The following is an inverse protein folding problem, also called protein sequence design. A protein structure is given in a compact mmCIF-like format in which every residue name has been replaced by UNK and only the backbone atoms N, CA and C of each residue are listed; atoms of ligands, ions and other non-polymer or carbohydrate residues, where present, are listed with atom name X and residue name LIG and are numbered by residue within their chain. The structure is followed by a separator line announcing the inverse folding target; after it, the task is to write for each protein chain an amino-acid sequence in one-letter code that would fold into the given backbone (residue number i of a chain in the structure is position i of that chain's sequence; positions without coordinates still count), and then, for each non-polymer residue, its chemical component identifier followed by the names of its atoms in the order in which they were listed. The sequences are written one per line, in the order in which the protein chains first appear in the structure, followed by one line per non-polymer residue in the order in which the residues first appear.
data_IF_374764763861
#
_entry.id   IF_374764763861
#
_cell.length_a   1.000
_cell.length_b   1.000
_cell.length_c   1.000
_cell.angle_alpha   90.00
_cell.angle_beta   90.00
_cell.angle_gamma   90.00
#
_symmetry.space_group_name_H-M   'P 1'
#
loop_
_entity.id
_entity.type
_entity.pdbx_description
1 polymer ?
#
# COMPACT_ATOMS: atom_id res chain seq x y z
N UNK A 1 30.56 -29.29 -20.33
CA UNK A 1 30.33 -30.85 -20.14
C UNK A 1 31.31 -31.51 -20.44
N UNK A 2 32.20 -31.45 -21.34
CA UNK A 2 33.77 -31.92 -21.47
C UNK A 2 34.34 -32.23 -19.41
N UNK A 3 34.34 -31.00 -18.94
CA UNK A 3 35.44 -31.42 -17.65
C UNK A 3 34.68 -32.28 -17.06
N UNK A 4 33.61 -32.64 -17.16
CA UNK A 4 33.05 -34.48 -16.69
C UNK A 4 33.01 -35.53 -17.40
N UNK A 5 33.23 -35.79 -18.20
CA UNK A 5 33.88 -36.39 -19.06
C UNK A 5 35.29 -37.07 -18.83
N UNK A 6 36.08 -36.01 -18.75
CA UNK A 6 37.24 -36.19 -18.40
C UNK A 6 37.78 -36.75 -17.42
N UNK A 7 36.99 -36.42 -15.91
CA UNK A 7 36.97 -37.08 -14.86
C UNK A 7 36.14 -38.59 -15.10
N UNK A 8 35.05 -38.68 -15.81
CA UNK A 8 34.89 -39.87 -15.77
C UNK A 8 35.58 -41.01 -16.42
N UNK A 9 36.31 -40.63 -17.61
CA UNK A 9 37.27 -41.19 -18.24
C UNK A 9 38.47 -41.14 -17.84
N UNK A 10 38.76 -40.99 -16.34
CA UNK A 10 40.38 -41.06 -15.76
C UNK A 10 41.30 -40.46 -16.36
N UNK A 11 41.21 -39.05 -17.45
CA UNK A 11 41.97 -38.42 -18.15
C UNK A 11 42.26 -37.46 -17.36
N UNK A 12 41.41 -36.93 -16.48
CA UNK A 12 41.37 -35.97 -15.35
C UNK A 12 41.16 -36.35 -13.51
N UNK A 13 41.92 -35.81 -12.83
CA UNK A 13 41.38 -36.55 -11.55
C UNK A 13 40.96 -35.98 -10.45
N UNK A 14 40.83 -34.82 -10.72
CA UNK A 14 40.00 -33.37 -10.12
C UNK A 14 39.51 -32.65 -11.08
N UNK A 15 38.55 -32.27 -10.73
CA UNK A 15 37.70 -31.34 -11.25
C UNK A 15 37.17 -29.97 -10.53
N UNK A 16 37.41 -28.47 -10.69
CA UNK A 16 36.73 -27.82 -9.69
C UNK A 16 36.15 -26.91 -10.39
N UNK A 17 34.88 -27.52 -10.71
CA UNK A 17 33.90 -27.00 -11.33
C UNK A 17 32.28 -26.98 -10.37
N UNK A 18 31.58 -25.64 -10.34
CA UNK A 18 30.26 -25.86 -9.68
C UNK A 18 29.47 -26.85 -10.34
N UNK A 19 29.24 -27.69 -9.54
CA UNK A 19 28.44 -29.02 -9.26
C UNK A 19 27.41 -28.93 -8.20
N UNK A 20 26.00 -29.09 -8.87
CA UNK A 20 24.84 -29.42 -8.05
C UNK A 20 25.16 -30.95 -7.85
N UNK A 21 24.63 -30.96 -6.13
CA UNK A 21 24.66 -32.27 -5.83
C UNK A 21 23.56 -32.75 -6.60
N UNK A 22 23.70 -33.86 -6.98
CA UNK A 22 22.62 -34.94 -7.62
C UNK A 22 22.89 -36.33 -7.50
N UNK A 23 21.88 -37.36 -7.11
CA UNK A 23 21.98 -38.53 -6.31
C UNK A 23 22.24 -39.47 -7.41
N UNK A 24 21.99 -38.95 -8.90
CA UNK A 24 22.02 -39.78 -9.82
C UNK A 24 23.40 -39.99 -10.28
N UNK A 25 23.88 -38.60 -10.17
CA UNK A 25 25.78 -38.44 -10.54
C UNK A 25 26.56 -38.96 -9.45
N UNK A 26 26.24 -39.09 -7.95
CA UNK A 26 27.06 -39.33 -6.71
C UNK A 26 27.39 -40.68 -6.83
N UNK A 27 26.86 -41.95 -8.16
CA UNK A 27 27.05 -42.98 -8.60
C UNK A 27 28.27 -42.98 -9.14
N UNK A 28 28.79 -42.17 -10.03
CA UNK A 28 29.74 -41.92 -10.72
C UNK A 28 31.11 -41.21 -9.97
N UNK A 29 30.91 -40.01 -9.26
CA UNK A 29 31.64 -39.53 -8.83
C UNK A 29 31.75 -39.29 -7.30
N UNK A 30 33.15 -39.19 -6.42
CA UNK A 30 33.14 -38.75 -5.05
C UNK A 30 33.13 -37.38 -5.08
N UNK A 31 31.61 -36.66 -4.11
CA UNK A 31 32.12 -35.44 -3.93
C UNK A 31 33.01 -35.18 -2.63
N UNK A 32 33.06 -33.58 -2.83
CA UNK A 32 33.81 -33.18 -1.33
C UNK A 32 32.79 -32.64 -0.73
N UNK A 33 33.18 -31.60 0.11
CA UNK A 33 32.23 -31.03 1.38
C UNK A 33 31.70 -30.12 0.55
N UNK A 34 30.21 -30.10 0.31
CA UNK A 34 29.26 -28.43 0.42
C UNK A 34 29.81 -27.45 0.78
N UNK A 35 30.72 -26.35 -0.64
CA UNK A 35 30.82 -25.26 0.02
C UNK A 35 29.98 -24.17 0.46
N UNK A 36 29.02 -24.25 -0.49
CA UNK A 36 27.58 -23.07 -1.48
C UNK A 36 26.30 -23.71 -1.37
N UNK A 37 25.35 -23.54 -0.86
CA UNK A 37 24.06 -23.90 -1.53
C UNK A 37 23.38 -22.68 -2.13
N UNK A 38 22.70 -23.70 -3.59
CA UNK A 38 22.11 -22.51 -4.71
C UNK A 38 20.71 -23.00 -4.20
N UNK A 39 20.22 -21.60 -4.43
CA UNK A 39 18.24 -21.91 -4.61
C UNK A 39 18.05 -21.69 -5.59
N UNK A 40 17.04 -22.26 -6.79
CA UNK A 40 16.44 -21.56 -7.41
C UNK A 40 15.24 -20.63 -6.75
N UNK A 41 15.35 -19.56 -7.56
CA UNK A 41 14.90 -18.58 -7.58
C UNK A 41 13.74 -17.83 -9.10
N UNK A 42 12.68 -17.38 -8.74
CA UNK A 42 12.42 -16.56 -9.89
C UNK A 42 12.79 -15.43 -10.35
N UNK A 43 13.02 -14.92 -11.57
CA UNK A 43 13.04 -13.19 -12.09
C UNK A 43 12.20 -13.16 -12.45
N UNK A 44 11.10 -11.73 -11.84
CA UNK A 44 10.48 -11.58 -12.49
C UNK A 44 9.84 -9.89 -13.22
N UNK A 45 9.38 -9.21 -13.58
CA UNK A 45 9.18 -7.84 -14.34
C UNK A 45 8.39 -7.04 -13.11
N UNK A 46 9.29 -5.86 -12.83
CA UNK A 46 9.12 -5.24 -11.98
C UNK A 46 8.03 -4.72 -11.94
N UNK A 47 6.81 -5.14 -10.87
CA UNK A 47 5.45 -4.46 -10.87
C UNK A 47 5.31 -3.02 -11.46
N UNK A 48 4.48 -2.59 -12.09
CA UNK A 48 3.97 -1.21 -12.17
C UNK A 48 3.36 -0.76 -10.78
N UNK A 49 3.73 0.45 -10.39
CA UNK A 49 3.28 1.40 -9.01
C UNK A 49 1.81 1.42 -9.58
N UNK A 50 1.45 1.24 -8.16
CA UNK A 50 -0.34 1.85 -8.34
C UNK A 50 -0.05 3.34 -8.42
N UNK A 51 -1.83 4.55 -9.23
CA UNK A 51 -1.23 5.56 -9.51
C UNK A 51 -1.26 6.06 -8.07
N UNK A 52 -0.31 7.15 -7.28
CA UNK A 52 0.06 7.57 -6.28
C UNK A 52 -0.89 8.60 -6.18
N UNK A 53 -1.85 9.43 -6.77
CA UNK A 53 -3.27 10.08 -6.57
C UNK A 53 -3.53 8.96 -5.42
N UNK A 54 -4.19 8.06 -5.16
CA UNK A 54 -5.08 7.16 -4.36
C UNK A 54 -4.41 7.42 -3.23
N UNK A 55 -3.09 7.47 -2.84
CA UNK A 55 -2.26 7.61 -1.71
C UNK A 55 -2.45 8.94 -0.84
N UNK A 56 -3.54 10.00 -1.61
CA UNK A 56 -3.88 11.41 -0.94
C UNK A 56 -5.28 10.96 0.25
N UNK A 57 -6.15 10.43 0.13
CA UNK A 57 -6.78 10.08 1.04
C UNK A 57 -6.81 8.69 1.39
N UNK A 58 -6.00 7.92 1.11
CA UNK A 58 -5.50 6.54 2.15
C UNK A 58 -4.63 7.01 3.43
N UNK A 59 -4.22 8.55 4.19
CA UNK A 59 -3.44 8.60 5.12
C UNK A 59 -4.07 8.45 6.12
N UNK A 60 -5.45 9.11 5.52
CA UNK A 60 -6.22 9.13 7.18
C UNK A 60 -7.37 8.09 7.06
N UNK A 61 -7.83 7.62 8.16
CA UNK A 61 -8.86 6.41 8.23
C UNK A 61 -9.70 7.04 7.85
N UNK A 62 -11.06 6.63 7.62
CA UNK A 62 -12.32 6.79 7.17
C UNK A 62 -12.86 7.40 8.63
N UNK A 63 -12.31 6.68 10.05
CA UNK A 63 -12.94 7.01 11.00
C UNK A 63 -12.66 8.76 11.32
N UNK A 64 -11.37 8.83 11.18
CA UNK A 64 -11.14 10.62 11.13
C UNK A 64 -11.89 11.47 10.73
N UNK A 65 -11.74 10.92 9.13
CA UNK A 65 -12.71 12.27 8.22
C UNK A 65 -13.82 12.16 8.59
N UNK A 66 -14.79 11.10 9.57
CA UNK A 66 -16.11 11.14 9.92
C UNK A 66 -16.09 11.88 11.23
N UNK A 67 -14.95 12.06 12.20
CA UNK A 67 -14.76 12.68 13.11
C UNK A 67 -14.61 13.84 12.84
N UNK A 68 -13.90 14.47 11.77
CA UNK A 68 -13.48 15.87 11.35
C UNK A 68 -14.92 16.55 11.29
N UNK A 69 -15.75 16.14 10.24
CA UNK A 69 -17.33 16.56 9.96
C UNK A 69 -17.81 16.55 11.08
N UNK A 70 -18.26 15.72 12.19
CA UNK A 70 -18.45 15.35 13.20
C UNK A 70 -18.31 17.09 14.11
N UNK A 71 -16.41 17.16 14.03
CA UNK A 71 -16.36 18.16 14.74
C UNK A 71 -16.68 20.04 14.54
N UNK A 72 -16.59 19.78 13.31
CA UNK A 72 -16.98 20.93 12.45
C UNK A 72 -18.25 21.16 12.85
N UNK A 73 -19.44 19.98 12.67
CA UNK A 73 -20.95 20.11 12.45
C UNK A 73 -21.34 20.19 14.00
N UNK A 74 -20.10 20.25 14.52
CA UNK A 74 -20.29 20.29 16.86
C UNK A 74 -20.61 22.17 16.88
N UNK A 75 -19.29 22.25 16.77
CA UNK A 75 -18.81 23.48 16.88
C UNK A 75 -18.98 25.02 16.55
N UNK A 76 -19.92 24.50 15.39
CA UNK A 76 -20.82 25.54 14.31
C UNK A 76 -21.71 25.88 14.92
N UNK A 77 -22.33 24.91 15.91
CA UNK A 77 -23.71 25.51 15.98
C UNK A 77 -23.15 25.55 17.56
N UNK A 78 -22.60 25.38 18.09
CA UNK A 78 -21.99 25.94 19.88
C UNK A 78 -21.53 27.11 19.30
N UNK A 79 -21.12 27.57 18.73
CA UNK A 79 -20.79 29.02 18.40
C UNK A 79 -21.57 29.78 17.80
N UNK A 80 -22.92 29.38 17.28
CA UNK A 80 -23.94 30.52 16.94
C UNK A 80 -25.36 30.59 18.04
N UNK A 81 -25.00 29.37 19.17
CA UNK A 81 -25.64 29.65 20.28
C UNK A 81 -24.80 30.18 20.83
N UNK A 82 -24.14 30.15 21.13
CA UNK A 82 -23.32 31.37 22.39
C UNK A 82 -22.92 32.96 21.95
N UNK A 83 -23.00 32.81 20.25
CA UNK A 83 -23.54 34.03 19.77
C UNK A 83 -24.80 34.60 20.10
N UNK A 84 -25.99 33.66 20.00
CA UNK A 84 -27.09 33.88 20.30
C UNK A 84 -27.66 34.28 21.84
N UNK A 85 -26.50 33.50 22.50
CA UNK A 85 -27.13 34.04 23.99
C UNK A 85 -26.32 34.94 24.45
N UNK A 86 -25.28 35.50 23.66
CA UNK A 86 -24.59 36.98 24.14
C UNK A 86 -25.46 38.30 23.85
N UNK A 87 -26.37 37.69 22.72
CA UNK A 87 -27.02 39.08 21.73
C UNK A 87 -28.40 39.43 22.62
N UNK A 88 -28.59 38.82 24.24
CA UNK A 88 -29.40 38.97 25.06
C UNK A 88 -28.77 40.08 25.26
N UNK A 89 -27.71 40.91 25.37
CA UNK A 89 -27.05 42.05 26.03
C UNK A 89 -26.73 42.93 25.16
N UNK A 90 -26.04 43.01 23.99
CA UNK A 90 -25.61 44.00 23.17
C UNK A 90 -26.93 44.73 22.11
N UNK A 91 -27.85 45.20 22.39
CA UNK A 91 -28.37 45.96 21.71
C UNK A 91 -27.43 47.26 21.46
N UNK A 92 -26.74 47.46 20.31
CA UNK A 92 -26.87 49.01 19.39
C UNK A 92 -25.02 47.79 18.59
N UNK A 93 -24.99 47.26 17.48
CA UNK A 93 -24.26 47.52 16.54
C UNK A 93 -24.05 46.23 15.61
N UNK A 94 -24.73 47.33 14.46
CA UNK A 94 -24.22 46.30 13.00
C UNK A 94 -25.25 45.37 12.90
N UNK A 95 -26.15 46.03 11.65
CA UNK A 95 -27.04 44.84 10.55
C UNK A 95 -25.80 44.64 9.47
N UNK A 96 -25.35 43.35 9.80
CA UNK A 96 -24.42 42.19 8.90
C UNK A 96 -25.39 41.37 8.66
N UNK A 97 -25.72 40.63 8.19
CA UNK A 97 -26.54 39.18 8.34
C UNK A 97 -25.23 38.09 8.91
N UNK A 98 -25.43 37.54 10.20
CA UNK A 98 -24.75 36.68 10.56
C UNK A 98 -25.70 35.69 10.20
N UNK A 99 -25.37 34.97 8.58
CA UNK A 99 -25.45 34.32 8.33
C UNK A 99 -24.87 32.41 8.65
N UNK A 100 -25.22 31.58 9.25
CA UNK A 100 -24.96 30.26 9.52
C UNK A 100 -23.80 29.86 8.36
N UNK A 101 -24.04 30.51 7.02
CA UNK A 101 -22.95 29.64 5.88
C UNK A 101 -21.93 30.75 6.49
N UNK A 102 -21.86 32.23 6.76
CA UNK A 102 -20.07 33.01 7.17
C UNK A 102 -19.70 32.35 8.47
N UNK A 103 -20.53 31.51 9.67
CA UNK A 103 -19.61 31.72 10.47
C UNK A 103 -19.31 29.65 9.61
N UNK A 104 -19.68 29.30 8.84
CA UNK A 104 -19.37 28.18 8.50
C UNK A 104 -18.32 28.24 7.67
N UNK A 105 -18.18 29.00 6.98
CA UNK A 105 -17.15 29.80 5.46
C UNK A 105 -16.12 30.18 6.80
N UNK A 106 -16.05 30.43 7.54
CA UNK A 106 -15.10 31.26 9.03
C UNK A 106 -14.07 29.43 9.23
N UNK A 107 -15.46 29.39 9.73
CA UNK A 107 -14.80 27.35 10.55
C UNK A 107 -13.64 26.63 9.08
N UNK A 108 -14.35 26.73 8.12
CA UNK A 108 -13.93 25.99 7.08
C UNK A 108 -12.62 26.98 6.80
N UNK A 109 -12.76 27.86 6.44
CA UNK A 109 -11.76 28.84 6.37
C UNK A 109 -10.19 28.60 7.49
N UNK A 110 -10.36 28.59 8.96
CA UNK A 110 -9.55 28.45 9.43
C UNK A 110 -8.95 26.35 9.68
N UNK A 111 -9.58 25.66 9.78
CA UNK A 111 -9.44 24.34 9.08
C UNK A 111 -8.35 24.01 7.86
N UNK A 112 -8.71 24.85 6.98
CA UNK A 112 -7.74 25.05 5.50
C UNK A 112 -6.47 25.90 6.21
N UNK A 113 -6.47 26.95 6.94
CA UNK A 113 -5.47 27.16 7.40
C UNK A 113 -5.28 28.96 6.94
N UNK A 114 -6.61 29.05 6.39
CA UNK A 114 -6.61 30.13 5.83
C UNK A 114 -6.59 31.59 7.15
N UNK A 115 -6.73 33.13 6.82
CA UNK A 115 -6.32 34.15 7.88
C UNK A 115 -7.88 34.17 8.61
N UNK A 116 -7.25 34.00 9.95
CA UNK A 116 -7.87 33.96 11.00
C UNK A 116 -9.35 35.45 10.69
N UNK A 117 -10.41 35.31 10.92
CA UNK A 117 -11.65 36.03 10.66
C UNK A 117 -11.68 37.03 11.36
N UNK A 118 -11.81 38.54 10.29
CA UNK A 118 -11.59 40.14 10.65
C UNK A 118 -12.06 40.33 11.42
N UNK A 119 -13.26 39.58 11.88
CA UNK A 119 -14.17 39.18 13.39
C UNK A 119 -14.57 38.51 14.43
N UNK A 120 -12.85 38.79 15.26
CA UNK A 120 -12.85 37.95 16.71
C UNK A 120 -13.75 38.18 17.44
N UNK A 121 -14.35 36.93 18.42
CA UNK A 121 -15.45 37.11 18.96
C UNK A 121 -15.05 37.76 20.36
N UNK A 122 -15.92 38.52 20.62
CA UNK A 122 -16.07 39.55 21.17
C UNK A 122 -16.20 38.97 22.80
N UNK A 123 -16.31 37.80 23.42
CA UNK A 123 -16.69 37.19 24.58
C UNK A 123 -15.58 36.49 24.77
N UNK A 124 -15.07 36.40 25.89
CA UNK A 124 -13.70 35.77 26.78
C UNK A 124 -14.26 34.00 26.25
N UNK A 125 -15.39 33.60 26.55
CA UNK A 125 -15.29 32.37 26.01
C UNK A 125 -15.42 31.79 24.96
N UNK A 126 -15.54 32.45 23.42
CA UNK A 126 -15.67 31.88 22.24
C UNK A 126 -14.25 32.32 21.84
N UNK A 127 -13.30 32.65 22.83
CA UNK A 127 -12.11 33.05 22.47
C UNK A 127 -10.99 31.68 22.31
N UNK A 128 -11.63 31.34 24.08
CA UNK A 128 -10.94 29.65 24.37
C UNK A 128 -11.67 28.92 23.64
N UNK A 129 -12.82 29.03 22.89
CA UNK A 129 -12.99 27.80 22.12
C UNK A 129 -12.39 27.91 20.69
N UNK A 130 -12.55 29.55 19.99
CA UNK A 130 -11.58 29.57 18.99
C UNK A 130 -10.10 28.61 19.33
N UNK A 131 -9.49 29.31 20.24
CA UNK A 131 -7.91 28.96 20.55
C UNK A 131 -7.73 27.44 20.54
N UNK A 132 -8.88 26.34 21.31
CA UNK A 132 -8.83 25.36 21.03
C UNK A 132 -9.42 24.43 19.51
N UNK A 133 -10.09 25.29 18.82
CA UNK A 133 -10.25 24.43 17.44
C UNK A 133 -8.45 25.09 17.04
N UNK A 134 -8.27 26.20 16.76
CA UNK A 134 -6.76 26.22 16.40
C UNK A 134 -6.14 25.27 16.81
N UNK A 135 -5.82 24.89 17.88
CA UNK A 135 -5.10 23.96 18.43
C UNK A 135 -5.54 22.31 17.77
N UNK A 136 -6.59 22.05 17.32
CA UNK A 136 -7.06 21.03 16.98
C UNK A 136 -7.15 20.85 15.45
N UNK A 137 -6.92 22.03 14.63
CA UNK A 137 -6.60 21.62 13.30
C UNK A 137 -5.45 22.13 13.08
N UNK A 138 -4.49 22.43 14.09
CA UNK A 138 -3.33 22.41 14.06
C UNK A 138 -2.64 20.90 13.84
N UNK A 139 -2.99 20.24 14.86
CA UNK A 139 -2.87 18.82 15.06
C UNK A 139 -3.07 17.89 14.08
N UNK A 140 -4.40 18.13 13.32
CA UNK A 140 -4.62 17.37 12.60
C UNK A 140 -4.12 18.05 11.12
N UNK A 141 -3.41 18.86 10.79
CA UNK A 141 -2.84 19.34 9.46
C UNK A 141 -1.47 18.72 9.42
N UNK A 142 -0.77 18.50 10.92
CA UNK A 142 0.29 18.49 11.21
C UNK A 142 0.14 16.94 11.04
N UNK A 143 -0.76 15.88 11.78
CA UNK A 143 -0.69 14.24 11.18
C UNK A 143 -1.06 14.26 10.02
N UNK A 144 -1.79 15.29 8.94
CA UNK A 144 -2.15 14.76 7.64
C UNK A 144 -0.87 14.74 6.82
N UNK A 145 0.06 16.21 7.34
CA UNK A 145 1.10 16.13 6.31
C UNK A 145 1.87 14.86 6.37
N UNK A 146 2.28 14.66 8.02
CA UNK A 146 3.10 13.37 8.34
C UNK A 146 3.01 12.22 7.55
N UNK A 147 1.55 11.81 7.77
CA UNK A 147 0.91 10.72 7.02
C UNK A 147 0.77 10.41 5.95
N UNK A 148 0.95 11.65 4.92
CA UNK A 148 1.32 11.46 3.59
C UNK A 148 2.76 11.49 3.15
N UNK A 149 3.59 12.63 3.98
CA UNK A 149 4.89 12.33 3.78
C UNK A 149 5.32 10.90 3.79
N UNK A 150 5.31 9.79 4.64
CA UNK A 150 5.51 8.38 4.88
C UNK A 150 4.57 7.75 3.90
N UNK A 151 3.63 8.06 3.68
CA UNK A 151 3.00 7.18 2.17
C UNK A 151 3.65 7.62 1.13
N UNK A 152 3.96 8.59 0.84
CA UNK A 152 5.10 9.24 -0.28
C UNK A 152 6.28 8.82 0.07
N UNK A 153 7.27 8.24 0.56
CA UNK A 153 8.42 7.83 0.85
C UNK A 153 7.98 6.18 0.73
N UNK A 154 6.97 5.60 1.31
CA UNK A 154 7.14 3.86 1.18
C UNK A 154 6.49 3.54 0.03
N UNK A 155 6.96 3.35 -1.16
CA UNK A 155 6.10 2.61 -2.56
C UNK A 155 5.40 1.42 -1.85
N UNK A 156 4.08 1.42 -1.91
CA UNK A 156 3.28 0.26 -1.84
C UNK A 156 3.52 -0.50 -3.55
N UNK A 157 3.94 -1.38 -3.07
CA UNK A 157 4.10 -2.49 -4.16
C UNK A 157 2.78 -3.75 -4.22
N UNK A 158 2.09 -4.15 -5.09
CA UNK A 158 1.53 -5.42 -5.04
C UNK A 158 2.32 -6.77 -4.46
N UNK A 159 1.48 -7.33 -4.02
CA UNK A 159 1.91 -8.91 -3.11
C UNK A 159 2.58 -9.31 -4.16
N UNK A 160 3.72 -9.76 -4.04
CA UNK A 160 4.66 -10.52 -4.73
C UNK A 160 4.10 -12.20 -4.95
N UNK A 161 4.02 -12.77 -5.61
CA UNK A 161 4.09 -14.10 -5.46
C UNK A 161 5.20 -14.72 -4.69
N UNK A 162 5.15 -15.63 -3.69
CA UNK A 162 6.48 -16.08 -2.68
C UNK A 162 6.20 -17.79 -2.92
N UNK A 163 4.92 -18.32 -3.42
CA UNK A 163 4.92 -19.83 -3.70
C UNK A 163 5.31 -20.07 -4.99
N UNK A 164 5.52 -20.85 -5.58
CA UNK A 164 5.26 -22.07 -7.13
C UNK A 164 3.93 -22.06 -7.73
N UNK A 165 3.03 -21.99 -6.56
CA UNK A 165 1.44 -22.44 -6.92
C UNK A 165 1.06 -20.93 -7.26
N UNK A 166 1.36 -19.62 -6.75
CA UNK A 166 1.14 -18.41 -6.99
C UNK A 166 1.57 -17.94 -8.32
N UNK A 167 2.87 -18.37 -8.62
CA UNK A 167 3.26 -18.22 -9.85
C UNK A 167 2.70 -18.95 -10.94
N UNK A 168 2.28 -20.13 -10.88
CA UNK A 168 1.29 -20.76 -11.52
C UNK A 168 0.18 -20.03 -12.29
N UNK A 169 -0.89 -19.69 -11.10
CA UNK A 169 -1.88 -18.94 -10.89
C UNK A 169 -1.72 -17.52 -11.48
N UNK A 170 -0.14 -17.04 -11.38
CA UNK A 170 -0.12 -15.42 -12.14
C UNK A 170 0.15 -15.22 -13.35
N UNK A 171 0.88 -16.71 -13.77
CA UNK A 171 1.42 -17.01 -15.17
C UNK A 171 0.24 -17.29 -15.85
N UNK A 172 -0.98 -17.75 -15.44
CA UNK A 172 -1.72 -18.41 -16.39
C UNK A 172 -2.99 -17.42 -16.71
N UNK A 173 -2.86 -15.93 -15.48
CA UNK A 173 -3.77 -15.14 -15.87
C UNK A 173 -3.26 -14.51 -16.82
N UNK A 174 -1.85 -13.82 -16.95
CA UNK A 174 -1.54 -13.32 -18.26
C UNK A 174 -1.04 -13.56 -19.55
N UNK A 175 -0.82 -14.91 -19.29
CA UNK A 175 -1.04 -15.30 -20.55
C UNK A 175 -2.28 -16.04 -20.97
N UNK A 176 -3.54 -16.21 -20.55
CA UNK A 176 -4.67 -16.26 -21.53
C UNK A 176 -5.47 -14.74 -21.88
N UNK A 177 -4.66 -13.68 -20.98
CA UNK A 177 -5.32 -12.44 -21.34
C UNK A 177 -4.60 -11.98 -22.66
N UNK A 178 -3.77 -12.83 -23.39
CA UNK A 178 -2.68 -12.45 -24.71
C UNK A 178 -3.80 -13.02 -25.74
N UNK A 179 -4.77 -13.64 -25.69
CA UNK A 179 -5.42 -14.40 -27.25
C UNK A 179 -6.89 -13.96 -27.51
N UNK A 180 -7.25 -12.61 -27.44
CA UNK A 180 -8.70 -12.86 -27.86
C UNK A 180 -8.55 -12.86 -29.03
N UNK A 181 -7.70 -12.15 -29.80
CA UNK A 181 -7.64 -11.31 -31.42
C UNK A 181 -6.58 -12.54 -31.76
N UNK A 182 -7.17 -13.82 -31.80
CA UNK A 182 -6.97 -14.94 -33.73
C UNK A 182 -7.90 -15.77 -33.16
N UNK A 183 -8.90 -15.30 -34.48
CA UNK A 183 -9.69 -15.80 -35.40
C UNK A 183 -8.87 -16.94 -36.08
N UNK A 184 -9.10 -17.96 -35.83
CA UNK A 184 -8.72 -19.06 -36.69
C UNK A 184 -7.49 -19.57 -36.89
N UNK A 185 -6.79 -20.33 -36.12
CA UNK A 185 -6.38 -21.64 -36.38
C UNK A 185 -6.55 -23.09 -35.50
N UNK A 186 -7.08 -24.19 -36.22
CA UNK A 186 -6.95 -25.45 -35.50
C UNK A 186 -5.49 -25.99 -35.74
N UNK A 187 -4.79 -26.71 -34.65
CA UNK A 187 -3.97 -27.63 -34.56
C UNK A 187 -3.54 -27.45 -32.99
N UNK A 188 -4.07 -28.62 -32.77
CA UNK A 188 -3.71 -29.55 -31.06
C UNK A 188 -2.66 -30.11 -30.85
N UNK A 189 -2.35 -29.44 -29.55
CA UNK A 189 -1.16 -30.14 -28.62
C UNK A 189 -1.92 -30.43 -27.11
N UNK A 190 -2.37 -31.92 -27.34
CA UNK A 190 -3.16 -32.51 -25.86
C UNK A 190 -2.12 -32.99 -25.07
N UNK A 191 -1.59 -32.10 -24.27
CA UNK A 191 -0.58 -32.12 -22.89
C UNK A 191 -0.49 -31.58 -21.65
N UNK A 192 -2.04 -31.33 -21.02
CA UNK A 192 -2.44 -31.24 -19.73
C UNK A 192 -2.76 -32.18 -18.67
N UNK A 193 -3.30 -33.21 -18.98
CA UNK A 193 -3.72 -34.18 -18.17
C UNK A 193 -3.43 -34.80 -17.07
N UNK A 194 -2.00 -34.91 -17.62
CA UNK A 194 -0.70 -36.56 -16.74
C UNK A 194 0.06 -35.45 -16.36
N UNK A 195 0.31 -34.44 -16.14
CA UNK A 195 1.53 -33.64 -15.39
C UNK A 195 1.03 -33.98 -13.65
N UNK A 196 -0.39 -33.64 -13.21
CA UNK A 196 -0.45 -34.27 -11.66
C UNK A 196 -0.37 -35.69 -11.65
N UNK A 197 -0.06 -36.27 -12.02
CA UNK A 197 0.38 -37.88 -11.63
C UNK A 197 1.49 -38.37 -11.25
N UNK A 198 2.44 -37.51 -11.42
CA UNK A 198 4.16 -37.02 -10.76
C UNK A 198 4.47 -36.56 -9.76
N UNK A 199 3.49 -36.50 -8.80
CA UNK A 199 4.00 -36.17 -7.25
C UNK A 199 4.36 -37.58 -6.21
N UNK A 200 5.11 -37.88 -6.17
CA UNK A 200 5.50 -38.60 -4.98
C UNK A 200 5.19 -38.09 -3.67
N UNK A 201 3.79 -38.61 -3.10
CA UNK A 201 3.35 -38.64 -1.87
C UNK A 201 4.27 -38.78 -0.83
N UNK A 202 5.37 -37.36 -0.43
CA UNK A 202 5.90 -37.00 0.82
C UNK A 202 5.32 -37.49 1.57
N UNK A 203 4.07 -37.90 2.31
CA UNK A 203 3.86 -37.90 3.63
C UNK A 203 4.08 -39.12 3.97
N UNK A 204 5.25 -39.94 4.58
CA UNK A 204 5.57 -40.70 5.50
C UNK A 204 6.80 -41.31 5.98
N UNK A 205 6.58 -40.35 7.20
CA UNK A 205 7.98 -40.29 8.14
C UNK A 205 8.88 -38.98 8.05
N UNK A 206 9.03 -38.11 8.40
CA UNK A 206 9.66 -38.06 9.89
C UNK A 206 8.69 -36.94 10.55
#
# INVERSE_FOLDING_TARGET
MQAVQLVAERVSHVCAVYHVLMALRAEVFDYTVVYEFAYFTFAMKKPTLRPQWQSVYHPLGQMVWVGVIMCVLLVTPVLLLMVNLGRGQQYLSFSDGLGVSVVMQDMTGMLLGQDLPRRLSITTSSRILVAAWLLFVLILGLAYRGNLTASLTIPKFPPRPETLEQLVHAVDRYVLHGNNNSDNQPSGIPMAENCVQCIPNVHSKF
#
